data_IF_355889625305
#
_entry.id   IF_355889625305
#
_cell.length_a   1.000
_cell.length_b   1.000
_cell.length_c   1.000
_cell.angle_alpha   90.00
_cell.angle_beta   90.00
_cell.angle_gamma   90.00
#
_symmetry.space_group_name_H-M   'P 1'
#
loop_
_entity.id
_entity.type
_entity.pdbx_description
1 polymer ?
#
# COMPACT_ATOMS: atom_id res chain seq x y z
N UNK A 1 8.91 -20.99 1.21
CA UNK A 1 9.18 -19.73 0.63
C UNK A 1 8.63 -19.43 -0.16
N UNK A 2 8.20 -18.04 -0.60
CA UNK A 2 7.79 -17.49 -1.54
C UNK A 2 8.84 -17.17 -2.62
N UNK A 3 7.67 -18.04 -3.71
CA UNK A 3 8.74 -17.71 -5.05
C UNK A 3 8.26 -16.90 -5.91
N UNK A 4 9.13 -16.05 -7.05
CA UNK A 4 8.40 -15.14 -7.37
C UNK A 4 7.35 -15.39 -8.55
N UNK A 5 6.63 -14.86 -8.99
CA UNK A 5 5.28 -14.55 -9.77
C UNK A 5 5.51 -14.91 -11.25
N UNK A 6 5.45 -16.78 -11.59
CA UNK A 6 5.50 -16.62 -13.05
C UNK A 6 4.16 -16.61 -13.76
N UNK A 7 3.82 -16.10 -14.67
CA UNK A 7 2.85 -15.98 -15.90
C UNK A 7 2.98 -16.29 -16.90
N UNK A 8 1.56 -17.87 -17.30
CA UNK A 8 2.09 -18.33 -18.38
C UNK A 8 1.21 -17.43 -19.30
N UNK A 9 0.65 -17.23 -20.92
CA UNK A 9 -0.37 -16.70 -21.50
C UNK A 9 -0.38 -18.24 -22.22
N UNK A 10 -2.26 -17.82 -21.91
CA UNK A 10 -2.82 -19.24 -22.29
C UNK A 10 -3.10 -18.76 -23.70
N UNK A 11 -3.71 -19.90 -24.20
CA UNK A 11 -3.71 -19.77 -25.94
C UNK A 11 -5.48 -19.11 -26.22
N UNK A 12 -6.17 -18.76 -25.24
CA UNK A 12 -7.42 -17.89 -25.16
C UNK A 12 -6.91 -15.96 -25.15
N UNK A 13 -5.52 -15.78 -24.92
CA UNK A 13 -4.90 -14.72 -24.59
C UNK A 13 -5.14 -13.91 -22.82
N UNK A 14 -5.42 -15.19 -22.46
CA UNK A 14 -5.26 -14.44 -20.69
C UNK A 14 -4.18 -14.99 -19.95
N UNK A 15 -4.08 -14.70 -19.49
CA UNK A 15 -2.87 -14.54 -17.84
C UNK A 15 -2.95 -15.47 -16.89
N UNK A 16 -2.62 -16.38 -16.84
CA UNK A 16 -2.58 -17.51 -16.21
C UNK A 16 -1.37 -17.43 -15.06
N UNK A 17 -1.51 -17.61 -13.64
CA UNK A 17 -0.61 -17.81 -12.83
C UNK A 17 -0.37 -18.76 -12.48
N UNK A 18 1.28 -19.20 -12.98
CA UNK A 18 1.43 -20.55 -13.04
C UNK A 18 2.44 -21.10 -11.53
N UNK A 19 2.95 -19.71 -11.18
CA UNK A 19 3.94 -20.52 -9.94
C UNK A 19 4.36 -18.69 -9.08
N UNK A 20 4.35 -18.91 -7.86
CA UNK A 20 4.24 -17.73 -6.67
C UNK A 20 3.36 -17.36 -6.24
N UNK A 21 3.04 -16.46 -4.92
CA UNK A 21 2.38 -16.41 -4.21
C UNK A 21 1.11 -15.80 -4.27
N UNK A 22 1.48 -14.88 -6.04
CA UNK A 22 0.36 -14.25 -6.95
C UNK A 22 0.44 -12.69 -5.86
N UNK A 23 0.98 -12.29 -4.59
CA UNK A 23 0.77 -11.17 -3.94
C UNK A 23 1.33 -9.83 -5.00
N UNK A 24 0.96 -8.80 -5.30
CA UNK A 24 1.41 -7.59 -5.93
C UNK A 24 1.04 -6.22 -4.78
N UNK A 25 2.37 -6.08 -4.17
CA UNK A 25 2.00 -4.94 -3.25
C UNK A 25 2.29 -3.74 -4.45
N UNK A 26 1.36 -3.07 -4.62
CA UNK A 26 1.02 -1.82 -5.25
C UNK A 26 1.70 -0.64 -4.66
N UNK A 27 1.98 0.05 -5.04
CA UNK A 27 2.44 1.84 -4.19
C UNK A 27 1.27 2.69 -3.82
N UNK A 28 1.15 2.64 -2.58
CA UNK A 28 0.09 3.80 -1.94
C UNK A 28 0.26 5.22 -1.60
N UNK A 29 -0.53 5.71 -1.97
CA UNK A 29 -0.40 7.05 -1.82
C UNK A 29 0.59 7.56 -3.17
N UNK A 30 0.19 6.76 -4.05
CA UNK A 30 1.61 7.19 -5.16
C UNK A 30 3.34 7.33 -4.92
N UNK A 31 3.36 6.58 -3.81
CA UNK A 31 4.75 6.20 -3.35
C UNK A 31 5.40 4.67 -3.40
N UNK A 32 6.17 4.12 -4.16
CA UNK A 32 6.45 2.92 -3.93
C UNK A 32 6.93 2.55 -2.32
N UNK A 33 6.88 2.15 -1.53
CA UNK A 33 7.22 1.22 -0.34
C UNK A 33 8.45 0.41 -0.56
N UNK A 34 8.98 1.21 0.07
CA UNK A 34 10.43 0.38 0.47
C UNK A 34 10.72 -0.70 0.60
N UNK A 35 11.53 -1.67 0.70
CA UNK A 35 11.68 -3.07 1.08
C UNK A 35 11.84 -2.78 2.27
N UNK A 36 12.14 -2.89 3.83
CA UNK A 36 11.81 -2.34 5.16
C UNK A 36 10.75 -2.02 5.28
N UNK A 37 9.78 -1.65 4.53
CA UNK A 37 7.97 -1.37 5.00
C UNK A 37 6.96 -2.80 4.20
N UNK A 38 7.82 -2.99 2.70
CA UNK A 38 7.08 -4.04 2.15
C UNK A 38 7.40 -5.36 2.91
N UNK A 39 8.62 -5.81 3.53
CA UNK A 39 8.49 -6.64 4.41
C UNK A 39 7.78 -6.62 6.08
N UNK A 40 7.96 -5.41 5.78
CA UNK A 40 7.31 -5.31 7.43
C UNK A 40 5.58 -5.57 7.30
N UNK A 41 5.10 -5.04 6.12
CA UNK A 41 3.63 -5.32 5.73
C UNK A 41 3.33 -6.74 6.09
N UNK A 42 4.51 -7.40 5.16
CA UNK A 42 4.13 -9.20 4.95
C UNK A 42 4.34 -9.77 6.36
N UNK A 43 5.32 -9.46 7.42
CA UNK A 43 5.34 -9.52 8.47
C UNK A 43 3.76 -9.33 9.65
N UNK A 44 2.99 -8.70 9.04
CA UNK A 44 1.12 -8.18 9.74
C UNK A 44 1.41 -7.22 10.00
N UNK A 45 2.58 -6.54 10.04
CA UNK A 45 2.98 -4.92 11.51
C UNK A 45 2.56 -4.02 10.25
N UNK A 46 1.71 -2.47 10.87
CA UNK A 46 1.79 -1.98 10.19
C UNK A 46 2.92 -0.82 10.28
N UNK A 47 2.61 -0.34 9.08
CA UNK A 47 4.06 0.59 8.31
C UNK A 47 3.34 2.29 8.51
N UNK A 48 3.44 2.96 9.24
CA UNK A 48 3.69 4.56 8.96
C UNK A 48 3.71 5.10 7.49
N UNK A 49 3.04 5.79 6.88
CA UNK A 49 3.03 6.26 5.86
C UNK A 49 2.84 8.12 5.95
N UNK A 50 3.48 8.48 5.40
CA UNK A 50 3.86 10.00 5.88
C UNK A 50 3.51 11.11 4.37
N UNK A 51 2.75 12.21 4.62
CA UNK A 51 2.59 12.76 3.18
C UNK A 51 1.81 11.80 2.05
N UNK A 52 1.05 11.57 2.74
CA UNK A 52 -0.09 11.07 1.95
C UNK A 52 -1.16 11.76 1.30
N UNK A 53 -1.46 11.87 -0.02
CA UNK A 53 -2.07 13.38 -0.51
C UNK A 53 -3.76 12.36 -0.92
N UNK A 54 -4.55 12.97 -0.13
CA UNK A 54 -6.20 12.92 -0.16
C UNK A 54 -6.51 12.98 -1.52
N UNK A 55 -7.14 12.27 -2.07
CA UNK A 55 -8.19 13.21 -3.53
C UNK A 55 -8.69 14.17 -3.67
N UNK A 56 -9.05 15.14 -2.35
CA UNK A 56 -9.12 16.38 -1.96
C UNK A 56 -7.70 16.90 -1.77
N UNK A 57 -6.75 17.15 -2.16
CA UNK A 57 -5.40 17.55 -2.24
C UNK A 57 -4.80 17.72 -0.77
N UNK A 58 -5.37 17.05 0.49
CA UNK A 58 -4.74 17.76 1.33
C UNK A 58 -4.01 16.16 1.93
N UNK A 59 -2.96 16.67 2.63
CA UNK A 59 -1.86 16.02 2.89
C UNK A 59 -2.45 15.29 3.96
N UNK A 60 -2.07 13.90 4.39
CA UNK A 60 -2.42 13.42 6.05
C UNK A 60 -0.89 12.74 6.08
N UNK A 61 -0.71 12.29 7.02
CA UNK A 61 -0.16 10.99 7.40
C UNK A 61 -1.01 9.69 8.24
N UNK A 62 -0.91 8.61 7.43
CA UNK A 62 -1.66 7.20 7.96
C UNK A 62 -0.95 5.88 7.97
N UNK A 63 -0.89 4.77 9.36
CA UNK A 63 -0.62 3.77 9.03
C UNK A 63 -1.31 2.92 8.34
N UNK A 64 -0.55 1.78 7.61
CA UNK A 64 -0.82 1.15 6.49
C UNK A 64 -0.78 -0.31 6.81
N UNK A 65 -2.21 -1.22 7.03
CA UNK A 65 -2.08 -2.79 7.09
C UNK A 65 -2.14 -3.55 5.86
N UNK A 66 -1.38 -4.57 6.00
CA UNK A 66 -1.72 -6.04 5.14
C UNK A 66 -2.74 -6.74 5.65
N UNK A 67 -4.30 -6.72 4.98
CA UNK A 67 -5.07 -7.93 5.53
C UNK A 67 -4.73 -8.98 4.88
N UNK A 68 -5.34 -10.45 5.38
CA UNK A 68 -5.42 -11.52 4.48
C UNK A 68 -5.92 -11.62 3.61
N UNK A 69 -6.67 -10.91 2.79
CA UNK A 69 -7.20 -10.48 1.17
C UNK A 69 -5.99 -10.03 0.60
N UNK A 70 -5.23 -9.38 0.94
CA UNK A 70 -4.07 -8.77 0.51
C UNK A 70 -4.05 -7.39 0.55
N UNK A 71 -5.21 -6.82 0.49
CA UNK A 71 -5.64 -5.48 0.61
C UNK A 71 -5.03 -4.52 1.65
N UNK A 72 -4.59 -3.60 1.14
CA UNK A 72 -3.86 -2.78 2.42
C UNK A 72 -4.99 -1.56 2.88
N UNK A 73 -4.79 -1.62 4.25
CA UNK A 73 -5.91 -1.04 5.01
C UNK A 73 -5.13 0.15 5.47
N UNK A 74 -5.64 1.33 5.66
CA UNK A 74 -5.09 2.59 6.13
C UNK A 74 -5.94 2.75 7.53
N UNK A 75 -4.67 2.72 8.08
CA UNK A 75 -5.23 3.39 9.99
C UNK A 75 -5.04 4.69 10.20
N UNK A 76 -6.11 5.36 10.48
CA UNK A 76 -5.79 6.85 10.97
C UNK A 76 -5.80 6.88 12.28
N UNK A 77 -4.75 7.30 12.99
CA UNK A 77 -4.72 7.43 14.66
C UNK A 77 -5.23 9.04 14.52
N UNK A 78 -6.46 9.08 15.12
CA UNK A 78 -7.14 9.89 15.09
C UNK A 78 -6.88 11.47 15.50
N UNK A 79 -5.23 11.47 16.01
CA UNK A 79 -4.95 12.61 16.22
C UNK A 79 -4.75 13.98 15.15
N UNK A 80 -5.87 14.72 14.76
CA UNK A 80 -5.39 15.71 13.58
C UNK A 80 -4.62 16.57 14.07
N UNK A 81 -2.81 16.79 13.52
CA UNK A 81 -2.05 17.11 13.34
C UNK A 81 -2.03 17.98 12.07
N UNK A 82 -2.91 18.60 11.97
CA UNK A 82 -3.10 19.63 10.79
C UNK A 82 -3.22 21.09 11.84
N UNK A 83 -2.13 21.56 11.99
CA UNK A 83 -2.27 23.11 12.03
C UNK A 83 -2.50 23.66 10.51
N UNK A 84 -4.49 24.09 11.08
CA UNK A 84 -4.57 24.87 10.36
C UNK A 84 -4.52 25.82 10.26
N UNK A 85 -3.27 26.03 8.63
CA UNK A 85 -2.82 27.77 8.44
C UNK A 85 -4.34 27.91 7.67
N UNK A 86 -5.19 28.27 8.53
CA UNK A 86 -5.85 29.80 7.68
C UNK A 86 -5.28 30.47 7.66
N UNK A 87 -4.28 30.74 6.35
CA UNK A 87 -3.72 32.07 5.23
C UNK A 87 -5.13 32.51 5.07
N UNK A 88 -5.72 33.52 5.78
CA UNK A 88 -6.46 34.83 5.88
C UNK A 88 -5.67 35.21 4.58
N UNK A 89 -5.86 35.57 3.27
CA UNK A 89 -6.11 36.72 2.79
C UNK A 89 -6.68 36.26 0.98
#
# INVERSE_FOLDING_TARGET
ACSSNKNEKQEDGTWKQISGCGFKLFGFCGKKLSEKQASALLSGKQVPLKGCKSKAGKTFDCKIRLKKDGDLEPTFDSKPKGKYNKARR
#
